data_IF_788579438056
#
_entry.id   IF_788579438056
#
_cell.length_a   1.000
_cell.length_b   1.000
_cell.length_c   1.000
_cell.angle_alpha   90.00
_cell.angle_beta   90.00
_cell.angle_gamma   90.00
#
_symmetry.space_group_name_H-M   'P 1'
#
loop_
_entity.id
_entity.type
_entity.pdbx_description
1 polymer ?
#
# COMPACT_ATOMS: atom_id res chain seq x y z
N UNK A 1 -32.34 9.68 -11.35
CA UNK A 1 -32.18 9.03 -10.04
C UNK A 1 -31.02 8.03 -9.69
N UNK A 2 -30.30 8.92 -9.48
CA UNK A 2 -28.98 8.48 -8.56
C UNK A 2 -29.52 6.94 -8.05
N UNK A 3 -29.09 5.93 -8.43
CA UNK A 3 -29.18 5.01 -7.57
C UNK A 3 -27.98 4.63 -6.92
N UNK A 4 -28.07 4.78 -5.43
CA UNK A 4 -26.95 4.77 -4.32
C UNK A 4 -25.94 3.38 -4.81
N UNK A 5 -24.37 3.72 -4.83
CA UNK A 5 -23.46 3.04 -5.26
C UNK A 5 -23.97 1.61 -3.73
N UNK A 6 -24.45 2.23 -2.86
CA UNK A 6 -24.05 1.08 -1.49
C UNK A 6 -25.85 1.56 -1.09
N UNK A 7 -26.58 0.29 -1.09
CA UNK A 7 -27.40 0.42 0.23
C UNK A 7 -27.27 -0.86 1.30
N UNK A 8 -27.88 0.12 2.82
CA UNK A 8 -27.83 -0.82 3.73
C UNK A 8 -29.13 -1.14 4.75
N UNK A 9 -29.50 -2.74 4.75
CA UNK A 9 -30.71 -3.24 5.73
C UNK A 9 -29.92 -4.08 6.94
N UNK A 10 -30.79 -3.85 7.74
CA UNK A 10 -30.62 -4.50 8.88
C UNK A 10 -31.10 -5.45 9.21
N UNK A 11 -30.78 -7.49 8.92
CA UNK A 11 -31.25 -8.42 9.44
C UNK A 11 -31.82 -8.63 11.01
N UNK A 12 -33.00 -8.94 10.83
CA UNK A 12 -34.11 -8.71 12.04
C UNK A 12 -33.94 -9.68 13.17
N UNK A 13 -33.23 -11.12 12.71
CA UNK A 13 -33.38 -12.49 13.15
C UNK A 13 -32.43 -12.48 13.54
N UNK A 14 -30.68 -11.71 13.90
CA UNK A 14 -29.42 -11.21 14.54
C UNK A 14 -28.71 -10.91 14.82
N UNK A 15 -29.34 -9.41 14.91
CA UNK A 15 -28.25 -8.61 14.79
C UNK A 15 -27.02 -8.72 13.47
N UNK A 16 -27.61 -8.52 12.39
CA UNK A 16 -26.95 -9.03 11.32
C UNK A 16 -26.80 -7.17 10.45
N UNK A 17 -25.54 -6.74 9.58
CA UNK A 17 -25.98 -6.13 8.09
C UNK A 17 -25.94 -6.85 6.80
N UNK A 18 -27.05 -6.36 6.54
CA UNK A 18 -27.04 -6.76 4.91
C UNK A 18 -26.31 -5.31 4.01
N UNK A 19 -25.21 -5.21 3.15
CA UNK A 19 -24.58 -4.28 2.35
C UNK A 19 -25.23 -4.53 0.63
N UNK A 20 -26.01 -4.38 0.07
CA UNK A 20 -25.73 -4.67 -1.27
C UNK A 20 -25.07 -3.43 -2.51
N UNK A 21 -24.45 -3.84 -2.95
CA UNK A 21 -23.17 -3.34 -3.56
C UNK A 21 -23.31 -3.62 -4.93
N UNK A 22 -23.41 -2.19 -5.68
CA UNK A 22 -22.85 -1.87 -7.27
C UNK A 22 -21.52 -2.34 -7.76
N UNK A 23 -21.28 -3.45 -8.39
CA UNK A 23 -20.29 -3.67 -8.93
C UNK A 23 -19.58 -3.06 -10.08
N UNK A 24 -20.11 -1.99 -10.59
CA UNK A 24 -20.11 -0.71 -11.25
C UNK A 24 -19.28 0.31 -10.73
N UNK A 25 -19.57 0.19 -9.30
CA UNK A 25 -18.47 1.65 -8.73
C UNK A 25 -17.23 0.98 -7.98
N UNK A 26 -17.57 -0.50 -7.25
CA UNK A 26 -16.54 -1.08 -6.35
C UNK A 26 -16.48 -1.88 -7.15
N UNK A 27 -15.52 -2.62 -8.03
CA UNK A 27 -14.94 -4.04 -8.49
C UNK A 27 -15.26 -5.08 -7.24
N UNK A 28 -15.26 -6.13 -8.08
CA UNK A 28 -15.31 -7.55 -6.93
C UNK A 28 -14.31 -7.88 -6.08
N UNK A 29 -13.05 -7.73 -6.35
CA UNK A 29 -12.04 -7.11 -5.68
C UNK A 29 -11.68 -6.71 -4.35
N UNK A 30 -12.17 -5.42 -4.70
CA UNK A 30 -12.90 -4.29 -4.13
C UNK A 30 -13.44 -4.49 -2.61
N UNK A 31 -14.76 -4.89 -3.37
CA UNK A 31 -15.81 -5.73 -2.44
C UNK A 31 -15.55 -7.10 -1.17
N UNK A 32 -14.78 -7.73 -1.80
CA UNK A 32 -14.20 -9.03 -1.35
C UNK A 32 -12.90 -8.21 0.02
N UNK A 33 -11.92 -7.17 -0.84
CA UNK A 33 -11.07 -6.81 0.05
C UNK A 33 -11.63 -6.23 1.52
N UNK A 34 -12.95 -5.07 1.24
CA UNK A 34 -13.25 -4.74 2.22
C UNK A 34 -14.24 -5.83 2.97
N UNK A 35 -15.10 -6.42 2.63
CA UNK A 35 -15.32 -7.82 3.43
C UNK A 35 -15.08 -8.23 4.39
N UNK A 36 -13.71 -8.67 4.06
CA UNK A 36 -12.51 -9.73 4.56
C UNK A 36 -12.05 -9.08 5.63
N UNK A 37 -11.94 -7.55 6.04
CA UNK A 37 -11.86 -6.67 6.95
C UNK A 37 -12.32 -7.33 8.40
N UNK A 38 -13.76 -7.96 8.28
CA UNK A 38 -14.62 -8.18 8.94
C UNK A 38 -14.39 -9.51 9.64
N UNK A 39 -13.50 -10.45 8.97
CA UNK A 39 -13.60 -11.64 9.14
C UNK A 39 -13.42 -11.90 10.41
N UNK A 40 -12.56 -11.56 11.15
CA UNK A 40 -12.00 -11.63 12.47
C UNK A 40 -13.04 -11.94 13.52
N UNK A 41 -14.69 -10.77 13.13
CA UNK A 41 -15.17 -10.56 14.35
C UNK A 41 -16.70 -10.75 13.92
N UNK A 42 -16.71 -10.82 12.69
CA UNK A 42 -17.86 -11.44 11.96
C UNK A 42 -17.80 -12.57 11.21
N UNK A 43 -18.67 -13.31 10.93
CA UNK A 43 -19.32 -14.43 9.92
C UNK A 43 -19.42 -13.23 8.39
N UNK A 44 -18.83 -13.29 7.38
CA UNK A 44 -19.28 -12.65 6.19
C UNK A 44 -19.49 -13.95 5.28
N UNK A 45 -20.59 -13.33 4.62
CA UNK A 45 -21.46 -14.21 3.25
C UNK A 45 -21.11 -12.79 2.32
N UNK A 46 -20.68 -12.88 1.09
CA UNK A 46 -20.94 -12.69 -0.05
C UNK A 46 -21.90 -13.70 -0.86
N UNK A 47 -22.90 -13.04 -1.12
CA UNK A 47 -23.61 -13.15 -2.39
C UNK A 47 -23.88 -12.85 -3.87
N UNK A 48 -24.33 -13.22 -4.71
CA UNK A 48 -24.29 -12.76 -6.00
C UNK A 48 -26.31 -12.85 -6.64
N UNK A 49 -26.95 -12.45 -6.00
CA UNK A 49 -28.24 -12.82 -6.18
C UNK A 49 -28.83 -11.87 -7.51
N UNK A 50 -28.29 -10.99 -7.88
CA UNK A 50 -28.38 -10.00 -8.98
C UNK A 50 -27.38 -9.69 -9.74
N UNK A 51 -27.57 -9.76 -11.46
CA UNK A 51 -26.50 -9.55 -12.39
C UNK A 51 -25.89 -8.05 -12.19
N UNK A 52 -24.53 -7.88 -11.21
CA UNK A 52 -23.99 -6.33 -11.35
C UNK A 52 -23.91 -5.99 -9.98
N UNK A 53 -24.58 -6.42 -9.03
CA UNK A 53 -24.78 -6.41 -7.69
C UNK A 53 -24.34 -7.62 -6.76
N UNK A 54 -23.53 -7.34 -5.58
CA UNK A 54 -23.26 -8.14 -4.54
C UNK A 54 -23.70 -8.04 -3.38
N UNK A 55 -24.57 -8.85 -2.85
CA UNK A 55 -24.76 -8.69 -1.56
C UNK A 55 -23.44 -9.20 -0.17
N UNK A 56 -23.44 -8.07 0.51
CA UNK A 56 -22.15 -8.29 2.01
C UNK A 56 -23.10 -8.85 3.05
N UNK A 57 -23.50 -9.64 3.36
CA UNK A 57 -23.91 -10.41 4.81
C UNK A 57 -22.94 -10.57 5.47
N UNK A 58 -22.77 -9.32 6.97
CA UNK A 58 -22.04 -9.42 8.00
C UNK A 58 -22.80 -9.67 9.22
N UNK A 59 -22.85 -11.20 9.97
CA UNK A 59 -23.41 -11.25 10.98
C UNK A 59 -22.40 -11.62 12.15
N UNK A 60 -22.52 -11.41 13.26
CA UNK A 60 -21.84 -10.97 14.80
C UNK A 60 -21.21 -13.12 14.80
N UNK A 61 -20.20 -12.84 15.38
CA UNK A 61 -19.37 -14.70 15.39
C UNK A 61 -20.18 -15.01 17.58
N UNK A 62 -20.48 -14.15 17.72
CA UNK A 62 -20.57 -14.13 19.49
C UNK A 62 -21.51 -13.25 20.52
N UNK A 63 -22.64 -13.11 20.73
CA UNK A 63 -23.35 -12.58 21.20
C UNK A 63 -23.19 -11.43 21.97
N UNK A 64 -22.10 -10.56 20.74
CA UNK A 64 -22.21 -9.12 20.77
C UNK A 64 -22.57 -8.35 19.58
N UNK A 65 -23.35 -7.29 19.76
CA UNK A 65 -24.15 -6.62 18.80
C UNK A 65 -22.45 -6.43 17.51
N UNK A 66 -22.70 -6.91 16.22
CA UNK A 66 -21.73 -5.55 15.23
C UNK A 66 -21.63 -3.86 16.19
N UNK A 67 -20.54 -3.57 15.52
CA UNK A 67 -20.84 -1.87 15.75
C UNK A 67 -21.75 -1.02 15.64
N UNK A 68 -22.15 -0.15 16.49
CA UNK A 68 -23.31 0.64 15.93
C UNK A 68 -23.02 1.55 14.77
N UNK A 69 -21.63 1.63 14.46
CA UNK A 69 -21.07 2.11 13.22
C UNK A 69 -20.23 0.91 12.51
N UNK A 70 -20.74 -0.05 12.20
CA UNK A 70 -20.78 -1.02 11.44
C UNK A 70 -20.83 -0.77 9.60
N UNK A 71 -22.00 -0.03 9.86
CA UNK A 71 -22.01 0.51 8.35
C UNK A 71 -21.36 1.46 7.62
N UNK A 72 -20.75 2.67 8.70
CA UNK A 72 -19.92 3.49 8.33
C UNK A 72 -18.41 2.51 8.29
N UNK A 73 -18.15 1.81 8.96
CA UNK A 73 -16.65 1.30 8.97
C UNK A 73 -16.82 0.37 7.43
N UNK A 74 -18.07 -0.36 7.19
CA UNK A 74 -17.81 -1.03 6.17
C UNK A 74 -17.97 -0.14 4.67
N UNK A 75 -18.57 0.80 4.83
CA UNK A 75 -18.80 1.67 3.51
C UNK A 75 -16.98 2.54 3.77
N UNK A 76 -16.40 2.91 4.79
CA UNK A 76 -15.06 3.13 4.74
C UNK A 76 -14.21 2.35 4.14
N UNK A 77 -14.62 0.85 4.66
CA UNK A 77 -13.48 -0.16 4.04
C UNK A 77 -13.32 0.06 2.57
N UNK A 78 -14.85 0.33 1.95
CA UNK A 78 -15.50 -0.09 0.56
C UNK A 78 -14.84 1.10 -0.13
N UNK A 79 -14.57 2.54 0.31
CA UNK A 79 -13.69 3.35 -0.65
C UNK A 79 -12.10 3.23 -0.32
N UNK A 80 -12.02 2.68 1.03
CA UNK A 80 -10.47 2.77 1.29
C UNK A 80 -9.94 1.66 0.33
N UNK A 81 -10.59 0.20 0.23
CA UNK A 81 -9.97 -0.83 -0.74
C UNK A 81 -9.76 -0.36 -2.10
N UNK A 82 -11.07 0.72 -3.00
CA UNK A 82 -11.37 1.05 -4.18
C UNK A 82 -9.85 2.17 -4.41
N UNK A 83 -9.37 2.84 -2.59
CA UNK A 83 -8.64 3.68 -3.01
C UNK A 83 -7.19 3.10 -3.66
N UNK A 84 -7.05 1.95 -2.82
CA UNK A 84 -5.51 1.40 -2.49
C UNK A 84 -5.91 0.48 -3.95
N UNK A 85 -6.68 -0.24 -4.19
CA UNK A 85 -6.63 -0.81 -5.83
C UNK A 85 -6.10 -0.07 -6.95
N UNK A 86 -6.83 1.18 -7.09
CA UNK A 86 -6.38 2.30 -7.60
C UNK A 86 -4.92 3.03 -7.58
N UNK A 87 -4.38 3.38 -6.45
CA UNK A 87 -3.14 3.61 -6.41
C UNK A 87 -2.13 2.67 -6.34
N UNK A 88 -2.47 1.51 -6.29
CA UNK A 88 -1.78 0.16 -6.57
C UNK A 88 -1.25 0.09 -7.88
N UNK A 89 -2.69 0.32 -8.91
CA UNK A 89 -1.81 0.23 -10.64
C UNK A 89 -0.99 1.32 -10.97
N UNK A 90 -1.27 2.60 -10.39
CA UNK A 90 -0.43 3.80 -10.47
C UNK A 90 0.68 3.87 -10.00
N UNK A 91 0.91 3.43 -8.81
CA UNK A 91 2.09 3.63 -8.06
C UNK A 91 3.69 2.78 -8.76
N UNK A 92 2.85 1.59 -9.09
CA UNK A 92 3.89 0.95 -10.21
C UNK A 92 4.47 1.32 -11.52
N UNK A 93 3.14 2.12 -12.06
CA UNK A 93 3.96 2.74 -13.34
C UNK A 93 4.37 3.99 -13.05
N UNK A 94 4.25 5.00 -12.32
CA UNK A 94 5.36 5.77 -11.12
C UNK A 94 6.91 4.99 -10.39
N UNK A 95 6.57 3.77 -10.00
CA UNK A 95 7.93 3.65 -9.64
C UNK A 95 8.82 3.28 -11.01
N UNK A 96 8.49 2.46 -11.70
CA UNK A 96 8.82 1.93 -13.14
C UNK A 96 9.17 3.46 -13.60
N UNK A 97 8.36 4.66 -13.69
CA UNK A 97 9.19 5.51 -14.48
C UNK A 97 10.35 6.39 -14.04
N UNK A 98 10.27 6.45 -12.62
CA UNK A 98 11.57 6.75 -11.84
C UNK A 98 12.54 6.02 -12.25
N UNK A 99 12.22 4.52 -12.06
CA UNK A 99 13.83 3.64 -12.18
C UNK A 99 14.38 4.11 -13.57
N UNK A 100 13.56 3.92 -14.68
CA UNK A 100 14.01 4.33 -16.06
C UNK A 100 14.69 5.71 -16.43
N UNK A 101 14.24 6.89 -15.98
CA UNK A 101 14.70 8.23 -15.47
C UNK A 101 16.00 7.97 -14.95
N UNK A 102 15.80 7.22 -14.09
CA UNK A 102 17.30 7.20 -12.84
C UNK A 102 18.59 6.34 -13.86
N UNK A 103 18.08 5.05 -14.49
CA UNK A 103 18.84 3.78 -15.34
C UNK A 103 19.21 4.90 -16.47
N UNK A 104 18.24 5.61 -16.94
CA UNK A 104 19.00 6.57 -18.07
C UNK A 104 17.86 7.04 -19.35
N UNK A 105 18.02 8.98 -18.94
CA UNK A 105 18.13 9.15 -20.14
C UNK A 105 19.67 9.08 -21.36
N UNK A 106 19.25 9.14 -22.40
CA UNK A 106 20.42 8.26 -23.35
C UNK A 106 21.11 9.85 -23.73
N UNK A 107 20.55 10.55 -23.24
CA UNK A 107 21.03 12.15 -23.51
C UNK A 107 22.31 12.41 -21.91
N UNK A 108 22.49 11.69 -20.70
CA UNK A 108 23.26 11.64 -19.98
C UNK A 108 24.49 10.72 -19.85
N UNK A 109 24.50 10.09 -21.40
CA UNK A 109 25.47 9.49 -21.52
C UNK A 109 26.25 10.41 -22.31
N UNK A 110 26.87 11.27 -22.13
CA UNK A 110 27.57 12.46 -22.92
C UNK A 110 29.11 10.90 -22.81
N UNK A 111 29.88 10.80 -24.10
CA UNK A 111 30.95 9.84 -23.73
C UNK A 111 32.12 10.79 -23.24
N UNK A 112 32.33 10.24 -22.17
CA UNK A 112 33.95 10.99 -21.01
C UNK A 112 34.79 11.60 -22.27
N UNK A 113 35.43 12.13 -22.16
CA UNK A 113 36.34 12.42 -23.05
C UNK A 113 37.77 11.59 -22.53
N UNK A 114 38.12 11.40 -24.18
CA UNK A 114 39.09 9.95 -24.14
C UNK A 114 40.34 10.31 -23.03
N UNK A 115 40.66 9.58 -21.78
CA UNK A 115 41.68 9.42 -21.11
C UNK A 115 42.79 9.29 -21.99
N UNK A 116 43.89 9.64 -21.41
CA UNK A 116 45.65 9.67 -22.48
C UNK A 116 45.84 8.12 -22.26
N UNK A 117 45.77 7.54 -23.70
CA UNK A 117 46.20 6.34 -24.33
C UNK A 117 47.19 5.69 -23.11
N UNK A 118 46.88 4.90 -22.56
CA UNK A 118 48.10 3.67 -22.14
C UNK A 118 46.88 3.45 -20.83
N UNK A 119 46.23 2.63 -20.60
CA UNK A 119 45.79 0.86 -20.40
C UNK A 119 44.69 -0.03 -20.78
N UNK A 120 44.80 -1.34 -21.29
CA UNK A 120 43.82 -2.05 -21.25
C UNK A 120 42.94 -1.89 -20.28
N UNK A 121 41.69 -2.82 -20.48
CA UNK A 121 40.56 -2.96 -19.80
C UNK A 121 40.69 -3.82 -18.89
N UNK A 122 40.56 -3.83 -17.73
CA UNK A 122 39.37 -4.59 -16.93
C UNK A 122 38.82 -4.18 -15.35
N UNK A 123 37.51 -4.31 -15.22
CA UNK A 123 37.03 -4.03 -13.74
C UNK A 123 36.66 -2.49 -13.86
N UNK A 124 35.22 -2.63 -13.52
CA UNK A 124 34.76 -1.31 -13.08
C UNK A 124 34.84 -1.17 -11.50
N UNK A 125 36.08 -0.69 -11.10
CA UNK A 125 36.63 -0.06 -10.04
C UNK A 125 35.50 0.95 -9.86
N UNK A 126 34.77 0.88 -8.72
CA UNK A 126 34.23 2.22 -7.58
C UNK A 126 35.36 3.56 -7.50
N UNK A 127 34.77 4.55 -7.51
CA UNK A 127 35.72 5.21 -7.56
C UNK A 127 36.56 4.83 -6.16
N UNK A 128 38.10 5.25 -5.45
CA UNK A 128 38.64 4.96 -4.39
C UNK A 128 37.97 6.16 -3.43
N UNK A 129 37.35 5.67 -2.28
CA UNK A 129 36.90 6.39 -1.43
C UNK A 129 38.08 6.59 -0.65
N UNK A 130 38.59 8.15 -0.71
CA UNK A 130 39.81 8.39 0.00
C UNK A 130 39.04 8.75 1.66
N UNK A 131 40.15 8.77 2.79
CA UNK A 131 39.62 8.89 3.94
C UNK A 131 39.07 10.23 4.69
N UNK A 132 39.82 11.30 3.49
CA UNK A 132 39.09 12.86 3.55
C UNK A 132 37.92 12.79 3.16
N UNK A 133 36.99 12.01 2.50
CA UNK A 133 35.53 12.09 1.73
C UNK A 133 35.02 11.54 2.96
N UNK A 134 35.53 10.50 3.55
CA UNK A 134 34.47 9.85 5.10
C UNK A 134 33.96 10.91 5.73
N UNK A 135 34.57 12.60 6.22
CA UNK A 135 34.48 13.16 6.95
C UNK A 135 32.49 13.96 6.22
N UNK A 136 32.18 13.38 5.68
CA UNK A 136 30.83 13.50 4.85
C UNK A 136 30.03 12.25 5.79
N UNK A 137 30.65 11.55 5.75
CA UNK A 137 29.79 10.40 6.64
C UNK A 137 29.70 10.55 8.34
N UNK A 138 30.50 11.42 8.77
CA UNK A 138 30.87 11.86 10.44
C UNK A 138 29.63 12.81 10.51
N UNK A 139 28.23 11.75 11.16
CA UNK A 139 26.89 12.27 11.44
C UNK A 139 27.21 13.92 12.46
N UNK A 140 26.42 14.86 11.74
CA UNK A 140 27.27 16.53 12.06
C UNK A 140 26.12 16.60 12.99
N UNK A 141 24.79 15.63 13.55
CA UNK A 141 23.79 16.11 14.44
C UNK A 141 23.89 15.12 15.44
N UNK A 142 24.73 13.53 15.53
CA UNK A 142 24.84 12.68 16.14
C UNK A 142 23.50 12.48 16.46
N UNK A 143 22.67 11.97 15.80
CA UNK A 143 21.16 10.81 15.39
C UNK A 143 22.04 9.36 14.96
N UNK A 144 22.87 9.58 14.39
CA UNK A 144 23.03 8.16 13.97
C UNK A 144 23.80 7.48 14.90
N UNK A 145 23.87 7.58 16.47
CA UNK A 145 24.70 6.74 17.17
C UNK A 145 23.82 5.14 17.65
N UNK A 146 24.21 4.43 17.75
CA UNK A 146 23.90 3.21 17.74
C UNK A 146 23.05 3.07 19.22
N UNK A 147 22.24 2.25 19.42
CA UNK A 147 21.06 2.34 20.85
C UNK A 147 21.87 1.83 21.74
N UNK A 148 22.98 1.10 21.56
CA UNK A 148 23.86 0.22 22.54
C UNK A 148 24.78 1.38 23.30
N UNK A 149 25.31 2.62 22.43
CA UNK A 149 26.13 3.11 22.95
C UNK A 149 25.52 4.53 23.47
N UNK A 150 23.96 4.68 23.11
CA UNK A 150 23.04 5.57 24.20
C UNK A 150 22.74 5.25 25.60
N UNK A 151 22.92 4.07 25.46
CA UNK A 151 22.40 3.08 27.23
C UNK A 151 23.32 2.43 27.58
N UNK A 152 24.35 2.55 27.42
CA UNK A 152 25.62 1.73 28.15
C UNK A 152 25.81 2.45 29.27
N UNK A 153 25.32 1.69 30.90
CA UNK A 153 25.76 1.71 31.44
C UNK A 153 26.98 2.41 32.04
N UNK A 154 27.35 3.25 32.58
CA UNK A 154 29.32 3.93 33.06
C UNK A 154 29.69 3.11 34.09
N UNK A 155 30.59 2.36 34.10
CA UNK A 155 31.56 1.78 34.73
C UNK A 155 32.12 2.57 36.02
#
# INVERSE_FOLDING_TARGET
>A
MTDAAVSFHDLEDAGGLLARVDESTFDRRTIYAAAFTFIDRAWVRLDRKEPGRIDVVLREKSSGSLPADARQELEAALYAARLQHASSASSGAWADSILLSALGSPENLTPSPPLPEGRGGTSSALPAVEPEDLAAFDDPLGIAQSWEEKHRKPK
#
